data_IF_148736608384
#
_entry.id   IF_148736608384
#
_cell.length_a   1.000
_cell.length_b   1.000
_cell.length_c   1.000
_cell.angle_alpha   90.00
_cell.angle_beta   90.00
_cell.angle_gamma   90.00
#
_symmetry.space_group_name_H-M   'P 1'
#
loop_
_entity.id
_entity.type
_entity.pdbx_description
1 polymer ?
#
# COMPACT_ATOMS: atom_id res chain seq x y z
N UNK A 1 -1.47 -7.24 -7.97
CA UNK A 1 0.03 -6.72 -7.34
C UNK A 1 1.14 -6.54 -8.28
N UNK A 2 1.79 -7.48 -8.31
CA UNK A 2 2.97 -7.86 -9.44
C UNK A 2 3.33 -7.92 -10.35
N UNK A 3 2.24 -8.61 -11.03
CA UNK A 3 1.69 -8.62 -12.41
C UNK A 3 1.29 -6.82 -12.68
N UNK A 4 0.96 -6.42 -11.88
CA UNK A 4 0.34 -5.06 -12.25
C UNK A 4 1.58 -4.36 -12.29
N UNK A 5 2.86 -4.08 -11.50
CA UNK A 5 3.54 -3.33 -11.15
C UNK A 5 4.91 -3.73 -11.67
N UNK A 6 4.73 -4.84 -12.77
CA UNK A 6 5.70 -5.64 -13.14
C UNK A 6 7.00 -5.90 -12.31
N UNK A 7 7.03 -6.00 -10.22
CA UNK A 7 7.84 -6.32 -10.13
C UNK A 7 7.96 -7.89 -9.60
N UNK A 8 9.24 -8.38 -10.02
CA UNK A 8 9.23 -9.85 -9.79
C UNK A 8 9.57 -10.33 -7.71
N UNK A 9 8.66 -11.41 -7.75
CA UNK A 9 8.51 -11.65 -6.09
C UNK A 9 10.27 -11.26 -5.33
N UNK A 10 11.32 -12.17 -6.23
CA UNK A 10 12.62 -11.90 -5.70
C UNK A 10 12.88 -9.92 -5.34
N UNK A 11 12.30 -9.49 -5.81
CA UNK A 11 12.71 -8.20 -5.92
C UNK A 11 12.03 -7.36 -4.69
N UNK A 12 10.66 -7.97 -4.09
CA UNK A 12 9.97 -7.12 -3.39
C UNK A 12 11.15 -6.75 -2.22
N UNK A 13 11.51 -7.45 -1.57
CA UNK A 13 12.06 -7.05 -0.52
C UNK A 13 13.21 -5.45 -0.46
N UNK A 14 13.65 -5.86 -1.65
CA UNK A 14 14.49 -4.42 -2.48
C UNK A 14 13.80 -3.24 -2.61
N UNK A 15 12.46 -3.48 -3.48
CA UNK A 15 11.71 -2.44 -3.64
C UNK A 15 10.99 -1.95 -2.40
N UNK A 16 10.86 -3.11 -1.16
CA UNK A 16 10.57 -1.88 0.08
C UNK A 16 11.54 -1.40 0.59
N UNK A 17 12.21 -1.18 0.54
CA UNK A 17 12.93 0.12 1.25
C UNK A 17 12.87 1.64 0.29
N UNK A 18 12.09 1.27 -0.41
CA UNK A 18 11.34 2.75 -1.76
C UNK A 18 10.21 3.05 -1.14
N UNK A 19 10.00 4.58 -0.59
CA UNK A 19 8.84 4.53 0.01
C UNK A 19 7.86 4.87 -0.84
N UNK A 20 7.66 4.92 -2.27
CA UNK A 20 7.31 4.73 -3.26
C UNK A 20 6.82 3.69 -3.78
N UNK A 21 6.97 2.90 -3.45
CA UNK A 21 6.68 1.02 -3.76
C UNK A 21 5.85 1.04 -2.32
N UNK A 22 6.09 1.11 -1.33
CA UNK A 22 5.38 1.25 -0.09
C UNK A 22 3.88 2.23 -0.49
N UNK A 23 3.93 3.26 -0.65
CA UNK A 23 2.66 4.15 -1.18
C UNK A 23 1.57 3.35 -1.98
N UNK A 24 2.16 3.13 -2.81
CA UNK A 24 1.70 1.47 -4.04
C UNK A 24 1.21 0.32 -3.88
N UNK A 25 1.88 -0.02 -2.87
CA UNK A 25 1.11 -1.30 -2.09
C UNK A 25 -0.32 -0.56 -1.20
N UNK A 26 -0.15 0.41 -0.18
CA UNK A 26 -1.21 0.84 0.52
C UNK A 26 -2.13 1.46 -0.79
N UNK A 27 -1.50 1.75 -1.66
CA UNK A 27 -2.93 2.45 -2.80
C UNK A 27 -3.63 1.07 -3.58
N UNK A 28 -2.99 0.08 -3.63
CA UNK A 28 -3.60 -1.12 -4.23
C UNK A 28 -4.59 -1.83 -2.93
N UNK A 29 -4.17 -1.53 -1.55
CA UNK A 29 -5.13 -2.34 -0.67
C UNK A 29 -6.42 -1.06 -0.79
N UNK A 30 -6.46 -0.03 -0.72
CA UNK A 30 -7.43 1.35 -0.57
C UNK A 30 -8.40 1.15 -2.02
N UNK A 31 -7.76 0.98 -3.09
CA UNK A 31 -8.27 0.35 -4.31
C UNK A 31 -9.08 -0.59 -4.23
N UNK A 32 -9.03 -1.43 -3.08
CA UNK A 32 -10.15 -3.26 -3.40
C UNK A 32 -9.99 -3.38 -2.05
N UNK A 33 -11.68 -2.86 -1.71
CA UNK A 33 -12.16 -3.20 0.01
C UNK A 33 -11.39 -4.93 0.28
N UNK A 34 -12.21 -5.99 -0.40
CA UNK A 34 -12.40 -7.23 0.23
C UNK A 34 -10.67 -7.68 0.52
N UNK A 35 -9.99 -6.72 -0.26
CA UNK A 35 -8.08 -6.87 0.41
C UNK A 35 -8.02 -6.55 1.38
N UNK A 36 -8.12 -4.86 1.27
CA UNK A 36 -8.09 -4.22 2.80
C UNK A 36 -8.39 -4.67 3.87
N UNK A 37 -9.95 -5.25 3.65
CA UNK A 37 -10.64 -5.88 4.86
C UNK A 37 -9.68 -7.16 5.51
N UNK A 38 -9.74 -7.91 4.78
CA UNK A 38 -9.22 -9.46 5.32
C UNK A 38 -7.40 -9.20 5.59
N UNK A 39 -7.13 -8.02 5.10
CA UNK A 39 -5.62 -7.61 5.74
C UNK A 39 -5.87 -7.09 7.13
N UNK A 40 -6.80 -6.32 7.18
CA UNK A 40 -6.74 -5.47 8.70
C UNK A 40 -8.05 -7.02 9.77
N UNK A 41 -8.40 -7.39 9.00
CA UNK A 41 -8.76 -8.47 9.92
C UNK A 41 -7.48 -9.66 10.52
N UNK A 42 -6.62 -9.96 9.57
CA UNK A 42 -5.73 -11.20 9.47
C UNK A 42 -4.55 -10.17 10.60
N UNK A 43 -3.88 -8.66 10.51
CA UNK A 43 -3.38 -8.10 10.98
C UNK A 43 -3.86 -7.25 12.52
N UNK A 44 -5.25 -7.14 13.13
CA UNK A 44 -5.63 -6.53 14.06
C UNK A 44 -5.62 -5.30 13.90
N UNK A 45 -5.71 -4.26 12.39
CA UNK A 45 -5.36 -3.08 12.57
C UNK A 45 -6.76 -2.79 12.01
N UNK A 46 -6.81 -1.11 12.29
CA UNK A 46 -8.20 -0.25 11.79
C UNK A 46 -7.87 -0.03 10.35
N UNK A 47 -8.86 -0.39 9.70
CA UNK A 47 -8.42 -0.26 7.68
C UNK A 47 -8.25 1.48 7.89
N UNK A 48 -8.82 2.51 8.66
CA UNK A 48 -8.21 4.03 9.25
C UNK A 48 -7.15 3.98 9.34
N UNK A 49 -6.20 3.40 9.59
CA UNK A 49 -4.67 3.09 9.75
C UNK A 49 -3.95 3.22 8.36
N UNK A 50 -4.80 2.31 7.51
CA UNK A 50 -4.35 2.41 5.99
C UNK A 50 -4.71 3.71 5.46
N UNK A 51 -5.39 4.20 5.56
CA UNK A 51 -5.86 5.33 5.10
C UNK A 51 -4.74 6.98 5.65
N UNK A 52 -4.53 6.95 6.87
CA UNK A 52 -3.61 7.60 7.18
C UNK A 52 -2.19 7.25 7.28
N UNK A 53 -1.44 6.16 6.85
CA UNK A 53 -0.35 5.78 6.27
C UNK A 53 -0.25 5.89 4.85
N UNK A 54 -1.57 6.09 4.17
CA UNK A 54 -1.06 6.73 2.51
C UNK A 54 -0.40 7.87 2.63
N UNK A 55 -1.41 8.75 3.82
CA UNK A 55 -0.95 10.60 3.67
C UNK A 55 0.21 10.97 3.77
N UNK A 56 1.59 10.07 4.73
CA UNK A 56 2.53 10.01 5.41
C UNK A 56 3.54 9.53 4.00
N UNK A 57 3.10 9.26 2.70
CA UNK A 57 4.26 8.69 1.80
C UNK A 57 3.81 9.68 0.91
N UNK A 58 4.95 9.40 0.05
CA UNK A 58 4.79 10.16 -1.33
C UNK A 58 3.76 9.67 -2.38
N UNK A 59 3.13 10.69 -2.47
CA UNK A 59 2.22 10.48 -3.77
C UNK A 59 0.93 10.24 -2.79
N UNK A 60 0.82 10.28 -1.74
CA UNK A 60 -0.37 10.04 -1.08
C UNK A 60 -1.92 11.19 -1.87
N UNK A 61 -2.91 10.25 -0.92
CA UNK A 61 -4.36 11.17 -1.51
C UNK A 61 -4.30 12.88 -1.47
N UNK A 62 -3.29 13.13 -0.69
CA UNK A 62 -3.42 14.96 -0.60
C UNK A 62 -2.45 15.13 -1.22
N UNK A 63 -1.49 14.85 -2.33
CA UNK A 63 -0.38 15.96 -2.90
C UNK A 63 -0.93 16.39 -4.48
N UNK A 64 -1.90 17.27 -3.85
CA UNK A 64 -2.54 18.28 -4.64
C UNK A 64 -2.23 19.38 -3.98
N UNK A 65 -1.14 20.38 -4.19
CA UNK A 65 -0.19 21.33 -3.83
C UNK A 65 0.80 21.55 -4.82
#
# INVERSE_FOLDING_TARGET
>A
FLALTGIEASSIRSAAQELGFLAGVLQFFLGHEPTLIRFCEETGRDPALIEKAMTLLPGGLNHHL
#
